data_IF_696798506971
#
_entry.id   IF_696798506971
#
_cell.length_a   1.000
_cell.length_b   1.000
_cell.length_c   1.000
_cell.angle_alpha   90.00
_cell.angle_beta   90.00
_cell.angle_gamma   90.00
#
_symmetry.space_group_name_H-M   'P 1'
#
loop_
_entity.id
_entity.type
_entity.pdbx_description
1 polymer ?
#
# COMPACT_ATOMS: atom_id res chain seq x y z
N UNK A 1 -7.12 7.39 -7.13
CA UNK A 1 -6.56 6.38 -8.13
C UNK A 1 -6.85 5.37 -8.30
N UNK A 2 -7.41 5.01 -9.75
CA UNK A 2 -7.66 3.45 -10.19
C UNK A 2 -6.50 2.94 -10.59
N UNK A 3 -6.38 1.36 -10.24
CA UNK A 3 -5.43 0.65 -10.68
C UNK A 3 -6.18 -0.67 -11.61
N UNK A 4 -5.86 -0.48 -12.99
CA UNK A 4 -6.39 -1.43 -14.12
C UNK A 4 -5.54 -1.99 -14.58
N UNK A 5 -6.31 -2.39 -16.14
CA UNK A 5 -5.49 -2.73 -17.18
C UNK A 5 -4.34 -1.93 -18.16
N UNK A 6 -5.23 -0.68 -18.11
CA UNK A 6 -4.38 1.07 -18.76
C UNK A 6 -3.52 1.12 -17.64
N UNK A 7 -4.07 1.39 -16.88
CA UNK A 7 -2.94 1.56 -15.46
C UNK A 7 -2.91 0.69 -14.60
N UNK A 8 -1.91 -0.36 -14.58
CA UNK A 8 -1.77 -1.70 -13.99
C UNK A 8 -0.66 -1.44 -12.43
N UNK A 9 -0.53 -0.36 -12.47
CA UNK A 9 0.41 -0.23 -10.96
C UNK A 9 0.65 1.28 -10.72
N UNK A 10 0.81 1.30 -9.25
CA UNK A 10 0.16 2.45 -8.20
C UNK A 10 1.55 2.59 -7.30
N UNK A 11 2.12 3.33 -7.35
CA UNK A 11 3.50 3.50 -6.95
C UNK A 11 3.42 4.51 -5.73
N UNK A 12 4.01 4.30 -4.21
CA UNK A 12 4.00 4.83 -2.83
C UNK A 12 5.11 4.98 -2.48
N UNK A 13 5.35 6.38 -2.14
CA UNK A 13 6.69 6.00 -1.57
C UNK A 13 6.69 7.73 -0.97
N UNK A 14 7.76 8.28 -0.33
CA UNK A 14 7.74 9.78 0.29
C UNK A 14 8.32 10.77 -0.68
N UNK A 15 9.21 10.20 -2.17
CA UNK A 15 9.68 10.56 -3.28
C UNK A 15 8.52 11.42 -3.97
N UNK A 16 8.30 12.56 -4.80
CA UNK A 16 7.81 13.26 -5.54
C UNK A 16 7.34 12.41 -6.76
N UNK A 17 7.95 11.12 -7.01
CA UNK A 17 8.28 10.61 -8.70
C UNK A 17 6.46 9.35 -7.95
N UNK A 18 6.53 8.81 -7.05
CA UNK A 18 5.62 8.35 -7.18
C UNK A 18 4.11 8.53 -7.13
N UNK A 19 3.02 7.91 -7.26
CA UNK A 19 1.70 8.41 -7.63
C UNK A 19 1.21 8.78 -6.02
N UNK A 20 1.10 7.58 -5.64
CA UNK A 20 0.88 8.64 -4.03
C UNK A 20 2.04 9.02 -2.69
N UNK A 21 2.28 9.97 -2.74
CA UNK A 21 3.16 10.63 -1.86
C UNK A 21 3.03 10.94 -0.62
N UNK A 22 3.69 9.75 0.58
CA UNK A 22 3.05 10.21 1.52
C UNK A 22 4.69 10.40 2.75
N UNK A 23 4.04 11.45 3.11
CA UNK A 23 5.41 12.72 3.77
C UNK A 23 5.75 12.24 5.17
N UNK A 24 6.03 11.62 5.78
CA UNK A 24 6.83 10.63 6.77
C UNK A 24 7.83 10.20 7.12
N UNK A 25 8.77 10.56 8.08
CA UNK A 25 10.24 9.49 7.92
C UNK A 25 10.06 8.28 7.90
N UNK A 26 8.98 7.45 8.58
CA UNK A 26 8.84 6.02 8.08
C UNK A 26 9.02 5.24 7.22
N UNK A 27 8.44 6.49 6.37
CA UNK A 27 8.15 5.94 4.35
C UNK A 27 9.70 6.00 3.66
N UNK A 28 10.00 4.98 3.25
CA UNK A 28 11.36 4.45 2.03
C UNK A 28 10.61 5.89 0.68
N UNK A 29 11.77 5.88 -0.39
CA UNK A 29 11.48 6.69 -1.26
C UNK A 29 10.59 6.43 -2.10
N UNK A 30 10.65 5.14 -2.38
CA UNK A 30 10.48 4.09 -3.06
C UNK A 30 9.27 3.10 -2.19
N UNK A 31 8.38 3.24 -1.57
CA UNK A 31 7.76 2.17 -0.40
C UNK A 31 7.12 0.65 -0.60
N UNK A 32 6.06 0.64 -1.69
CA UNK A 32 5.41 0.12 -1.75
C UNK A 32 4.66 0.13 -3.77
N UNK A 33 3.97 -0.76 -3.78
CA UNK A 33 3.36 -0.68 -4.86
C UNK A 33 1.93 -1.63 -5.12
N UNK A 34 1.17 -1.10 -5.65
CA UNK A 34 0.08 -2.30 -5.93
C UNK A 34 -0.17 -2.40 -7.35
N UNK A 35 -0.05 -3.73 -7.49
CA UNK A 35 0.33 -4.29 -9.13
C UNK A 35 -0.93 -4.99 -9.52
N UNK A 36 -1.66 -4.93 -10.72
CA UNK A 36 -2.69 -5.89 -11.24
C UNK A 36 -1.48 -6.92 -11.87
N UNK A 37 -2.05 -8.08 -11.47
CA UNK A 37 -1.24 -9.30 -12.24
C UNK A 37 -2.47 -10.23 -12.50
N UNK A 38 -2.72 -11.04 -13.74
CA UNK A 38 -4.05 -11.98 -13.64
C UNK A 38 -5.21 -11.55 -13.18
N UNK A 39 -5.91 -10.53 -13.31
CA UNK A 39 -6.71 -10.17 -12.98
C UNK A 39 -6.77 -10.47 -11.18
N UNK A 40 -5.62 -10.38 -10.30
CA UNK A 40 -5.60 -10.12 -9.06
C UNK A 40 -4.72 -8.85 -8.60
N UNK A 41 -5.21 -8.39 -7.29
CA UNK A 41 -4.63 -6.92 -6.84
C UNK A 41 -3.36 -7.56 -6.10
N UNK A 42 -2.01 -7.15 -6.57
CA UNK A 42 -1.03 -7.49 -5.11
C UNK A 42 -0.21 -5.92 -4.63
N UNK A 43 0.11 -6.21 -3.52
CA UNK A 43 0.50 -5.56 -2.73
C UNK A 43 2.24 -5.95 -2.59
N UNK A 44 2.69 -5.18 -3.06
CA UNK A 44 4.82 -5.15 -2.37
C UNK A 44 5.26 -4.44 -2.10
N UNK A 45 5.89 -4.72 -1.01
CA UNK A 45 6.40 -4.09 -0.30
C UNK A 45 7.90 -4.29 -0.57
N UNK A 46 8.57 -2.87 -1.02
CA UNK A 46 10.23 -3.04 -0.80
C UNK A 46 10.70 -1.73 0.22
N UNK A 47 9.80 -1.51 0.88
CA UNK A 47 10.57 -0.78 1.98
C UNK A 47 11.96 -1.20 3.31
N UNK A 48 12.37 0.33 3.76
CA UNK A 48 12.65 -0.69 5.37
C UNK A 48 11.95 -1.09 6.47
N UNK A 49 11.02 -0.14 6.79
CA UNK A 49 10.28 -0.19 7.83
C UNK A 49 8.81 -1.07 7.55
N UNK A 50 8.81 -1.62 6.39
CA UNK A 50 7.34 -2.62 6.26
C UNK A 50 5.88 -1.94 5.50
N UNK A 51 5.39 -2.70 4.98
CA UNK A 51 3.66 -1.72 4.65
C UNK A 51 2.92 -2.62 5.51
N UNK A 52 1.93 -1.54 6.40
CA UNK A 52 0.95 -2.21 7.04
C UNK A 52 -0.76 -2.47 6.46
N UNK A 53 -1.31 -3.64 6.49
CA UNK A 53 -2.22 -3.37 5.92
C UNK A 53 -3.19 -4.21 6.98
N UNK A 54 -4.86 -3.20 7.02
CA UNK A 54 -5.72 -3.43 7.63
C UNK A 54 -6.79 -3.81 6.67
N UNK A 55 -7.20 -4.77 6.78
CA UNK A 55 -8.21 -5.24 5.68
C UNK A 55 -9.66 -4.98 6.38
N UNK A 56 -10.69 -5.28 5.96
CA UNK A 56 -12.28 -4.76 6.87
C UNK A 56 -11.93 -6.16 7.48
N UNK A 57 -12.59 -6.51 8.83
CA UNK A 57 -12.48 -8.03 9.01
C UNK A 57 -11.20 -8.91 9.53
N UNK A 58 -10.27 -8.38 8.89
CA UNK A 58 -9.59 -8.96 9.59
C UNK A 58 -8.40 -8.07 10.77
N UNK A 59 -7.25 -8.84 11.27
CA UNK A 59 -6.35 -8.12 11.72
C UNK A 59 -5.44 -7.69 10.97
N UNK A 60 -4.54 -6.44 11.58
CA UNK A 60 -3.27 -5.59 10.60
C UNK A 60 -2.06 -6.66 10.69
N UNK A 61 -1.84 -7.28 8.92
CA UNK A 61 -0.80 -7.40 8.76
C UNK A 61 0.48 -6.34 8.78
N UNK A 62 2.32 -7.20 8.60
CA UNK A 62 2.77 -6.16 8.60
C UNK A 62 3.61 -6.94 6.98
N UNK A 63 3.85 -6.30 6.05
CA UNK A 63 4.23 -6.78 4.86
C UNK A 63 5.26 -6.25 4.71
N UNK A 64 6.54 -6.99 4.68
CA UNK A 64 8.29 -6.65 4.57
C UNK A 64 8.84 -7.48 3.63
N UNK A 65 9.15 -6.74 2.49
CA UNK A 65 9.65 -7.65 1.14
C UNK A 65 9.59 -8.66 0.75
N UNK A 66 7.74 -8.62 0.45
CA UNK A 66 6.96 -9.62 0.38
C UNK A 66 6.22 -8.91 -0.70
N UNK A 67 5.41 -9.69 -1.59
CA UNK A 67 3.63 -9.86 -1.88
C UNK A 67 2.55 -10.22 -1.04
N UNK A 68 1.51 -9.91 -1.38
CA UNK A 68 0.04 -9.65 -1.05
C UNK A 68 -1.16 -9.15 -1.51
N UNK A 69 -1.65 -10.20 -1.52
CA UNK A 69 -3.17 -10.44 -2.41
C UNK A 69 -4.58 -9.80 -1.72
N UNK A 70 -4.49 -8.21 -2.29
CA UNK A 70 -5.66 -7.67 -1.55
C UNK A 70 -7.22 -8.14 -1.42
N UNK A 71 -7.48 -7.91 -0.46
CA UNK A 71 -8.89 -8.35 -0.43
C UNK A 71 -9.69 -7.03 -1.14
N UNK A 72 -10.63 -7.01 -0.56
CA UNK A 72 -11.85 -5.83 -0.96
C UNK A 72 -11.62 -5.03 -0.81
N UNK A 73 -11.88 -4.44 0.96
CA UNK A 73 -11.34 -2.83 0.88
C UNK A 73 -10.92 -3.17 2.17
N UNK A 74 -10.16 -1.89 2.68
CA UNK A 74 -9.19 -1.57 3.84
C UNK A 74 -8.57 -0.32 3.49
N UNK A 75 -6.85 -0.14 4.82
CA UNK A 75 -6.67 0.73 4.53
C UNK A 75 -4.54 0.27 4.29
N UNK A 76 -4.00 0.95 3.71
CA UNK A 76 -2.36 1.10 3.77
C UNK A 76 -2.05 1.94 4.58
N UNK A 77 -0.97 1.20 5.39
CA UNK A 77 0.49 2.34 6.53
C UNK A 77 1.48 1.89 5.60
N UNK A 78 2.25 2.92 5.39
CA UNK A 78 3.35 3.15 5.10
C UNK A 78 4.45 3.03 5.67
N UNK A 79 4.99 2.23 6.35
CA UNK A 79 6.15 2.20 7.40
C UNK A 79 5.67 2.44 8.91
N UNK A 80 4.28 2.59 9.17
CA UNK A 80 3.51 2.88 10.52
C UNK A 80 2.17 2.46 10.54
N UNK A 81 1.50 1.74 11.47
CA UNK A 81 0.54 1.10 12.19
C UNK A 81 -0.67 1.91 11.46
N UNK A 82 -1.55 1.74 11.01
CA UNK A 82 -2.70 1.82 10.59
C UNK A 82 -3.14 2.83 11.60
N UNK A 83 -3.61 1.67 12.78
CA UNK A 83 -4.14 2.66 13.95
C UNK A 83 -3.23 3.41 14.78
N UNK A 84 -1.80 3.50 14.24
CA UNK A 84 -1.33 4.84 15.12
C UNK A 84 -1.35 6.09 14.54
N UNK A 85 -1.36 6.18 12.97
CA UNK A 85 -1.84 6.90 11.88
C UNK A 85 -3.15 6.96 10.87
N UNK A 86 -4.27 6.78 11.26
CA UNK A 86 -5.01 6.88 10.49
C UNK A 86 -5.13 7.66 9.27
N UNK A 87 -4.95 9.04 9.70
CA UNK A 87 -4.98 10.06 8.49
C UNK A 87 -4.22 10.35 7.55
N UNK A 88 -3.21 9.66 8.32
CA UNK A 88 -1.73 9.29 6.96
C UNK A 88 -1.84 7.62 6.20
N UNK A 89 -3.13 7.08 6.74
CA UNK A 89 -3.04 6.02 5.90
C UNK A 89 -4.02 6.15 4.56
N UNK A 90 -3.86 5.08 3.37
CA UNK A 90 -4.22 5.33 2.87
C UNK A 90 -5.66 4.16 2.41
N UNK A 91 -6.48 4.82 1.65
CA UNK A 91 -7.66 3.64 2.02
C UNK A 91 -7.58 3.35 0.44
N UNK A 92 -7.69 1.93 -0.03
CA UNK A 92 -8.33 1.04 -0.67
C UNK A 92 -9.64 0.54 -1.07
N UNK A 93 -10.35 0.03 -2.18
CA UNK A 93 -10.84 -0.47 -2.45
C UNK A 93 -11.23 -1.58 -3.99
N UNK A 94 -11.44 -2.68 -3.65
CA UNK A 94 -11.51 -3.53 -5.25
C UNK A 94 -12.63 -3.37 -6.03
N UNK A 95 -13.25 -2.50 -6.87
CA UNK A 95 -14.74 -2.36 -7.90
C UNK A 95 -15.57 -3.24 -8.26
#
# INVERSE_FOLDING_TARGET
WTVDASSPTLLFGRETGNDIVVVDPRVSRQHARIELRNGLFYLTDSSTNGTYLLEEGAAEHCIKRDDFILGEKGYIGCGFSVADNMSGAVAFALG
#
